data_IF_360221725653
#
_entry.id   IF_360221725653
#
_cell.length_a   1.000
_cell.length_b   1.000
_cell.length_c   1.000
_cell.angle_alpha   90.00
_cell.angle_beta   90.00
_cell.angle_gamma   90.00
#
_symmetry.space_group_name_H-M   'P 1'
#
loop_
_entity.id
_entity.type
_entity.pdbx_description
1 polymer ?
#
# COMPACT_ATOMS: atom_id res chain seq x y z
N UNK A 1 12.34 30.32 7.69
CA UNK A 1 12.14 29.27 7.26
C UNK A 1 13.24 28.33 7.00
N UNK A 2 13.29 27.35 7.65
CA UNK A 2 14.56 26.51 6.74
C UNK A 2 14.29 25.24 5.92
N UNK A 3 14.53 25.42 5.16
CA UNK A 3 13.96 24.29 3.45
C UNK A 3 14.45 22.69 4.44
N UNK A 4 14.82 22.52 5.51
CA UNK A 4 14.74 20.91 5.94
C UNK A 4 13.53 20.01 6.62
N UNK A 5 12.41 21.34 7.22
CA UNK A 5 11.72 20.99 8.04
C UNK A 5 10.33 20.34 6.79
N UNK A 6 10.32 21.14 5.90
CA UNK A 6 9.89 20.88 4.55
C UNK A 6 9.64 19.19 4.28
N UNK A 7 11.24 18.79 3.53
CA UNK A 7 10.99 17.50 3.71
C UNK A 7 10.52 16.28 4.67
N UNK A 8 11.01 16.62 5.56
CA UNK A 8 10.48 15.48 7.04
C UNK A 8 8.71 15.69 6.92
N UNK A 9 8.16 16.96 6.76
CA UNK A 9 6.59 16.84 6.89
C UNK A 9 6.22 16.27 5.75
N UNK A 10 6.87 16.34 4.60
CA UNK A 10 6.39 15.58 3.31
C UNK A 10 6.85 13.92 3.71
N UNK A 11 7.32 13.14 4.52
CA UNK A 11 7.41 11.76 4.65
C UNK A 11 6.76 11.34 5.88
N UNK A 12 6.08 12.24 6.97
CA UNK A 12 4.99 11.58 7.69
C UNK A 12 4.40 10.57 7.73
N UNK A 13 3.14 11.26 6.30
CA UNK A 13 2.40 10.50 6.08
C UNK A 13 2.81 8.72 5.54
N UNK A 14 3.95 8.74 4.64
CA UNK A 14 4.05 7.14 4.37
C UNK A 14 5.25 7.01 6.06
N UNK A 15 5.43 7.19 6.35
CA UNK A 15 5.74 6.68 7.75
C UNK A 15 5.11 5.83 8.63
N UNK A 16 3.76 6.64 8.69
CA UNK A 16 2.29 6.53 9.81
C UNK A 16 1.90 5.40 9.20
N UNK A 17 1.93 5.00 7.47
CA UNK A 17 0.99 3.90 6.65
C UNK A 17 2.06 2.75 7.07
N UNK A 18 3.67 3.08 6.95
CA UNK A 18 4.36 2.14 7.01
C UNK A 18 4.23 1.31 9.00
N UNK A 19 4.25 1.94 9.85
CA UNK A 19 4.05 1.83 11.30
C UNK A 19 2.63 1.11 11.02
N UNK A 20 1.14 1.67 10.79
CA UNK A 20 -0.10 0.57 10.77
C UNK A 20 0.22 -0.98 9.95
N UNK A 21 0.87 -0.80 8.65
CA UNK A 21 0.30 -1.85 7.86
C UNK A 21 1.62 -2.86 8.77
N UNK A 22 3.40 -2.64 9.15
CA UNK A 22 3.23 -2.85 10.24
C UNK A 22 2.65 -3.95 11.51
N UNK A 23 1.93 -2.57 11.73
CA UNK A 23 1.15 -3.67 13.46
C UNK A 23 0.08 -4.08 13.11
N UNK A 24 -0.70 -4.15 11.84
CA UNK A 24 -1.66 -5.20 11.45
C UNK A 24 -0.72 -6.28 10.89
N UNK A 25 -0.01 -6.32 10.00
CA UNK A 25 0.71 -7.93 10.01
C UNK A 25 1.21 -8.02 11.05
N UNK A 26 1.44 -7.48 12.12
CA UNK A 26 1.89 -8.37 13.68
C UNK A 26 0.99 -8.77 14.58
N UNK A 27 0.27 -7.77 14.58
CA UNK A 27 -0.70 -8.25 15.25
C UNK A 27 -2.18 -10.09 14.54
N UNK A 28 -1.84 -9.73 12.78
CA UNK A 28 -2.91 -11.12 11.98
C UNK A 28 -1.57 -11.95 12.03
N UNK A 29 -0.64 -12.19 12.68
CA UNK A 29 0.47 -12.90 12.50
C UNK A 29 0.26 -13.99 13.68
N UNK A 30 -0.21 -13.17 14.92
CA UNK A 30 -0.96 -14.57 15.75
C UNK A 30 -2.11 -15.60 15.30
N UNK A 31 -2.65 -15.29 14.98
CA UNK A 31 -4.01 -15.77 14.89
C UNK A 31 -4.24 -16.59 13.22
N UNK A 32 -3.62 -15.74 11.90
CA UNK A 32 -3.74 -16.54 10.72
C UNK A 32 -2.37 -17.26 10.13
N UNK A 33 -2.56 -17.66 8.81
CA UNK A 33 -1.43 -18.07 8.11
C UNK A 33 -0.70 -16.98 7.81
N UNK A 34 0.79 -17.40 7.26
CA UNK A 34 1.88 -16.06 6.82
C UNK A 34 0.70 -15.40 5.52
N UNK A 35 0.51 -15.91 4.49
CA UNK A 35 -0.28 -15.37 3.55
C UNK A 35 -1.16 -14.26 3.78
N UNK A 36 -2.23 -14.82 4.55
CA UNK A 36 -3.29 -13.85 5.30
C UNK A 36 -2.97 -12.85 5.96
N UNK A 37 -1.58 -12.92 6.85
CA UNK A 37 -0.87 -12.20 7.69
C UNK A 37 -0.36 -10.61 6.32
N UNK A 38 0.02 -11.28 5.44
CA UNK A 38 1.08 -10.56 4.50
C UNK A 38 -0.46 -9.60 3.86
N UNK A 39 -1.54 -10.33 3.43
CA UNK A 39 -2.54 -9.43 2.77
C UNK A 39 -3.34 -8.49 3.51
N UNK A 40 -3.33 -8.74 5.19
CA UNK A 40 -3.85 -7.88 6.36
C UNK A 40 -3.00 -6.74 6.61
N UNK A 41 -1.61 -6.66 6.46
CA UNK A 41 -0.72 -5.83 6.67
C UNK A 41 -0.59 -4.93 5.44
N UNK A 42 -0.60 -5.23 4.11
CA UNK A 42 -0.54 -4.42 2.82
C UNK A 42 -1.80 -4.06 2.64
N UNK A 43 -2.85 -4.31 3.15
CA UNK A 43 -4.54 -3.45 2.70
C UNK A 43 -4.26 -2.58 3.79
N UNK A 44 -4.01 -2.77 4.95
CA UNK A 44 -3.98 -1.81 5.95
C UNK A 44 -2.53 -0.65 5.57
N UNK A 45 -1.60 -1.01 4.95
CA UNK A 45 -0.86 -0.47 4.57
C UNK A 45 -1.26 0.84 3.49
N UNK A 46 -1.72 0.21 2.62
CA UNK A 46 -2.63 0.73 1.23
C UNK A 46 -3.90 1.33 1.54
N UNK A 47 -4.54 1.14 2.14
CA UNK A 47 -5.46 1.95 2.75
C UNK A 47 -5.07 3.40 3.57
N UNK A 48 -4.22 3.26 4.46
CA UNK A 48 -3.71 4.81 5.18
C UNK A 48 -2.77 5.62 4.12
N UNK A 49 -2.41 5.02 3.18
CA UNK A 49 -1.71 5.64 2.10
C UNK A 49 -2.80 6.17 0.52
N UNK A 50 -3.99 5.61 0.94
CA UNK A 50 -4.63 6.57 0.45
C UNK A 50 -5.84 7.21 0.88
N UNK A 51 -5.55 7.59 2.50
CA UNK A 51 -6.49 8.70 3.00
C UNK A 51 -5.44 9.78 3.47
N UNK A 52 -4.09 9.42 3.44
CA UNK A 52 -3.28 10.86 3.79
C UNK A 52 -2.60 11.17 2.92
N UNK A 53 -2.96 11.36 1.34
CA UNK A 53 -2.28 12.30 0.67
C UNK A 53 -0.81 11.81 0.81
N UNK A 54 -0.42 10.89 1.31
CA UNK A 54 1.28 11.28 1.14
C UNK A 54 1.78 10.80 -0.25
N UNK A 55 1.37 10.44 -0.80
CA UNK A 55 1.52 9.85 -2.82
C UNK A 55 0.42 10.07 -3.51
N UNK A 56 0.56 10.68 -4.72
CA UNK A 56 -0.02 11.12 -5.98
C UNK A 56 -0.91 10.02 -5.79
N UNK A 57 -2.79 9.79 -5.93
CA UNK A 57 -3.63 8.93 -5.55
C UNK A 57 -3.10 7.79 -7.06
N UNK A 58 -3.00 8.48 -8.11
CA UNK A 58 -1.94 7.55 -9.51
C UNK A 58 -1.12 6.25 -8.48
N UNK A 59 -0.26 6.77 -8.37
CA UNK A 59 1.42 6.17 -7.94
C UNK A 59 0.48 5.12 -6.77
N UNK A 60 -0.43 5.47 -6.07
CA UNK A 60 -0.55 4.60 -4.64
C UNK A 60 -1.40 3.69 -5.04
N UNK A 61 -2.94 3.82 -6.10
CA UNK A 61 -3.23 2.79 -6.51
C UNK A 61 -2.61 1.61 -7.34
N UNK A 62 -1.09 2.38 -8.35
CA UNK A 62 -0.45 1.37 -9.11
C UNK A 62 0.70 -0.03 -8.25
N UNK A 63 0.66 0.66 -6.72
CA UNK A 63 1.49 -0.19 -5.59
C UNK A 63 1.10 -1.61 -5.64
N UNK A 64 0.03 -2.19 -5.61
CA UNK A 64 -0.78 -3.49 -5.37
C UNK A 64 -0.20 -4.13 -6.25
N UNK A 65 -0.17 -3.73 -7.52
CA UNK A 65 0.88 -4.80 -8.86
C UNK A 65 2.01 -5.27 -8.78
N UNK A 66 2.70 -4.32 -7.67
CA UNK A 66 4.31 -5.15 -7.11
C UNK A 66 4.32 -5.13 -5.66
N UNK A 67 3.58 -5.02 -4.78
CA UNK A 67 3.39 -5.25 -3.52
C UNK A 67 2.45 -7.32 -3.58
N UNK A 68 1.58 -7.20 -4.20
CA UNK A 68 0.89 -8.33 -4.13
C UNK A 68 1.80 -9.98 -4.52
N UNK A 69 2.49 -9.44 -5.43
CA UNK A 69 3.23 -10.46 -6.02
C UNK A 69 4.15 -10.59 -5.15
N UNK A 70 5.21 -9.63 -4.65
CA UNK A 70 6.32 -9.20 -3.99
C UNK A 70 6.09 -10.02 -2.72
N UNK A 71 4.94 -10.34 -1.75
CA UNK A 71 4.44 -11.19 -0.58
C UNK A 71 3.79 -12.50 -0.82
N UNK A 72 3.91 -12.90 -2.29
CA UNK A 72 3.27 -14.33 -2.43
C UNK A 72 1.95 -14.03 -2.01
N UNK A 73 1.00 -13.00 -2.69
CA UNK A 73 -0.73 -12.91 -2.06
C UNK A 73 -1.07 -12.73 -3.34
N UNK A 74 -0.64 -12.65 -4.48
CA UNK A 74 -1.33 -12.30 -5.93
C UNK A 74 -0.24 -12.51 -6.99
N UNK A 75 -0.66 -13.55 -7.70
CA UNK A 75 0.23 -13.48 -8.84
C UNK A 75 0.25 -12.29 -9.94
N UNK A 76 1.57 -11.89 -10.88
CA UNK A 76 1.49 -10.79 -11.44
C UNK A 76 -0.18 -11.20 -12.62
N UNK A 77 0.47 -12.40 -13.11
CA UNK A 77 -1.42 -12.64 -14.24
C UNK A 77 -2.66 -12.32 -13.73
N UNK A 78 -2.71 -12.30 -12.33
CA UNK A 78 -4.02 -12.39 -11.53
C UNK A 78 -3.92 -10.76 -11.32
N UNK A 79 -2.96 -10.31 -10.77
CA UNK A 79 -3.18 -8.64 -10.31
C UNK A 79 -3.22 -7.79 -11.40
N UNK A 80 -2.31 -7.60 -12.23
CA UNK A 80 -2.23 -6.78 -13.39
C UNK A 80 -3.49 -6.58 -14.26
N UNK A 81 -4.54 -7.55 -14.62
CA UNK A 81 -6.05 -7.42 -15.19
C UNK A 81 -6.98 -5.76 -14.43
N UNK A 82 -7.07 -6.22 -13.40
CA UNK A 82 -7.68 -4.80 -12.77
C UNK A 82 -6.70 -3.51 -12.75
N UNK A 83 -5.91 -3.80 -13.50
CA UNK A 83 -5.29 -2.16 -13.99
C UNK A 83 -5.57 -2.17 -15.27
N UNK A 84 -5.78 -2.93 -15.98
CA UNK A 84 -5.67 -2.15 -18.07
C UNK A 84 -7.50 -2.69 -18.08
N UNK A 85 -8.02 -2.39 -17.44
CA UNK A 85 -10.14 -2.28 -17.52
C UNK A 85 -10.25 -1.01 -18.72
N UNK A 86 -10.88 -1.29 -19.58
CA UNK A 86 -11.22 -0.40 -20.65
C UNK A 86 -12.21 0.58 -20.00
N UNK A 87 -12.89 0.87 -19.16
CA UNK A 87 -13.42 1.85 -18.17
C UNK A 87 -12.16 3.03 -17.59
N UNK A 88 -10.96 2.86 -17.65
CA UNK A 88 -9.78 3.82 -17.28
C UNK A 88 -9.61 4.42 -18.54
N UNK A 89 -9.95 3.81 -19.36
CA UNK A 89 -8.95 4.84 -20.35
C UNK A 89 -10.23 5.67 -21.64
N UNK A 90 -11.41 5.44 -20.78
CA UNK A 90 -12.15 6.56 -21.24
C UNK A 90 -12.70 7.86 -20.80
N UNK A 91 -11.94 8.31 -19.44
CA UNK A 91 -12.02 9.41 -19.04
C UNK A 91 -10.62 10.49 -19.57
#
# INVERSE_FOLDING_TARGET
MTQSDSFIDSYKPIIYALAIGLAFYLLALTSFTATQSNLIGLVAFLVTLWTNEGLPIGVVSLLPIILFPSFGVLDLAHTTPNYSKSIIFLF
#
